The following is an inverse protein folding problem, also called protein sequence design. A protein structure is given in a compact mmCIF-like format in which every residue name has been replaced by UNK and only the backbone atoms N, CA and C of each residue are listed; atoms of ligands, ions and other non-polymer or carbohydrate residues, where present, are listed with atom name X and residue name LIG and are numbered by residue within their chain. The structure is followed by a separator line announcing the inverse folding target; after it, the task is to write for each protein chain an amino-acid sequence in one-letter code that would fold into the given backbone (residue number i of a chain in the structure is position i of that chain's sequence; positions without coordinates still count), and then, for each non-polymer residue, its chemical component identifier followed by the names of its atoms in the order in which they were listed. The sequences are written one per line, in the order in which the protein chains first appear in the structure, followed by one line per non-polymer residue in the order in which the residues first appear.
data_IF_792627063101
#
_entry.id   IF_792627063101
#
_cell.length_a   1.000
_cell.length_b   1.000
_cell.length_c   1.000
_cell.angle_alpha   90.00
_cell.angle_beta   90.00
_cell.angle_gamma   90.00
#
_symmetry.space_group_name_H-M   'P 1'
#
loop_
_entity.id
_entity.type
_entity.pdbx_description
1 polymer ?
#
# COMPACT_ATOMS: atom_id res chain seq x y z
N UNK A 1 10.07 -4.94 -33.19
CA UNK A 1 10.13 -3.86 -32.46
C UNK A 1 9.88 -4.56 -31.02
N UNK A 2 10.47 -3.78 -29.74
CA UNK A 2 10.49 -4.89 -28.49
C UNK A 2 9.12 -5.22 -28.21
N UNK A 3 8.61 -6.05 -28.39
CA UNK A 3 6.97 -7.04 -27.45
C UNK A 3 7.65 -6.20 -26.16
N UNK A 4 6.55 -4.90 -25.85
CA UNK A 4 6.36 -4.70 -24.32
C UNK A 4 6.00 -5.65 -23.53
N UNK A 5 6.26 -6.35 -23.41
CA UNK A 5 5.47 -7.33 -22.32
C UNK A 5 5.52 -6.40 -21.14
N UNK A 6 3.97 -6.37 -20.62
CA UNK A 6 3.52 -5.90 -19.64
C UNK A 6 4.17 -7.04 -18.26
N UNK A 7 4.90 -6.24 -17.24
CA UNK A 7 6.27 -6.76 -16.37
C UNK A 7 4.91 -7.44 -15.03
N UNK A 8 3.56 -6.88 -14.85
CA UNK A 8 2.44 -6.89 -13.74
C UNK A 8 1.55 -7.13 -14.68
N UNK A 9 1.11 -8.40 -15.63
CA UNK A 9 -0.17 -8.54 -15.88
C UNK A 9 -1.41 -8.42 -15.26
N UNK A 10 -0.92 -9.19 -13.78
CA UNK A 10 -2.70 -9.15 -12.44
C UNK A 10 -2.51 -7.17 -12.47
N UNK A 11 -1.99 -6.77 -12.23
CA UNK A 11 -1.87 -5.02 -11.98
C UNK A 11 -2.41 -4.51 -13.29
N UNK A 12 -2.10 -4.84 -14.64
CA UNK A 12 -2.39 -3.94 -15.57
C UNK A 12 -4.00 -4.70 -15.80
N UNK A 13 -4.29 -5.67 -15.54
CA UNK A 13 -5.74 -6.41 -15.64
C UNK A 13 -6.44 -5.52 -14.49
N UNK A 14 -6.13 -5.70 -13.15
CA UNK A 14 -6.79 -4.30 -12.35
C UNK A 14 -6.93 -3.26 -12.29
N UNK A 15 -5.84 -2.82 -13.25
CA UNK A 15 -6.23 -1.15 -13.03
C UNK A 15 -7.40 -1.06 -14.62
N UNK A 16 -7.48 -1.82 -15.40
CA UNK A 16 -8.55 -2.05 -16.18
C UNK A 16 -9.68 -1.97 -15.78
N UNK A 17 -9.76 -2.76 -14.94
CA UNK A 17 -10.96 -2.94 -14.24
C UNK A 17 -11.86 -1.66 -12.99
N UNK A 18 -11.10 -1.07 -12.79
CA UNK A 18 -11.28 0.17 -12.07
C UNK A 18 -11.40 1.16 -13.07
N UNK A 19 -10.61 0.82 -14.10
CA UNK A 19 -11.73 2.14 -15.05
C UNK A 19 -9.93 3.15 -15.77
N UNK A 20 -8.92 2.70 -15.41
CA UNK A 20 -7.86 3.37 -16.20
C UNK A 20 -7.82 2.80 -18.15
N UNK A 21 -6.87 3.73 -17.74
CA UNK A 21 -6.69 3.65 -19.38
C UNK A 21 -5.74 2.18 -20.10
N UNK A 22 -5.61 1.94 -20.98
CA UNK A 22 -5.08 0.72 -21.56
C UNK A 22 -3.27 1.10 -20.86
N UNK A 23 -2.98 2.37 -21.55
CA UNK A 23 -1.69 3.10 -21.75
C UNK A 23 -0.97 3.22 -20.50
N UNK A 24 -1.66 3.87 -19.41
CA UNK A 24 -1.78 4.80 -17.99
C UNK A 24 -1.46 3.22 -17.14
N UNK A 25 -2.68 1.84 -17.35
CA UNK A 25 -2.10 0.47 -16.97
C UNK A 25 -0.84 0.01 -17.18
N UNK A 26 -0.51 -0.28 -18.45
CA UNK A 26 1.07 -0.54 -18.90
C UNK A 26 1.79 0.10 -18.16
N UNK A 27 1.67 1.34 -18.01
CA UNK A 27 2.80 1.92 -17.24
C UNK A 27 3.01 1.59 -16.12
N UNK A 28 2.01 1.68 -15.35
CA UNK A 28 2.12 1.44 -13.40
C UNK A 28 2.70 -0.40 -13.91
N UNK A 29 1.94 -1.18 -14.47
CA UNK A 29 2.41 -2.31 -14.50
C UNK A 29 3.69 -2.76 -14.87
N UNK A 30 4.10 -1.82 -15.71
CA UNK A 30 5.72 -2.03 -15.97
C UNK A 30 7.13 -1.26 -14.98
N UNK A 31 6.41 -0.04 -14.48
CA UNK A 31 6.74 0.49 -12.90
C UNK A 31 6.84 -0.24 -11.50
N UNK A 32 7.06 -1.34 -11.34
CA UNK A 32 6.68 -2.20 -10.13
C UNK A 32 6.88 -1.78 -8.65
N UNK A 33 8.37 -0.73 -8.90
CA UNK A 33 8.74 0.16 -7.97
C UNK A 33 8.07 1.12 -7.24
N UNK A 34 7.07 1.71 -7.99
CA UNK A 34 6.16 3.11 -7.52
C UNK A 34 5.00 2.45 -6.80
N UNK A 35 4.69 1.24 -6.90
CA UNK A 35 3.00 0.63 -6.38
C UNK A 35 3.27 -0.25 -4.64
N UNK A 36 4.72 -1.03 -4.88
CA UNK A 36 4.71 -1.99 -4.12
C UNK A 36 4.82 -1.62 -2.51
N UNK A 37 5.02 0.00 -2.27
CA UNK A 37 5.09 0.59 -0.66
C UNK A 37 3.63 0.49 -0.63
N UNK A 38 2.54 0.42 -1.27
CA UNK A 38 1.33 1.15 -0.88
C UNK A 38 -0.11 0.60 -1.34
N UNK A 39 -0.25 0.10 -2.46
CA UNK A 39 -1.22 -0.42 -2.93
C UNK A 39 -2.06 -1.58 -2.76
N UNK A 40 -1.16 -2.70 -1.83
CA UNK A 40 -1.77 -3.70 -0.65
C UNK A 40 -1.65 -3.74 0.67
N UNK A 41 -1.28 -2.59 1.34
CA UNK A 41 -1.52 -2.56 2.93
C UNK A 41 -3.10 -2.56 2.98
N UNK A 42 -3.76 -3.62 3.27
CA UNK A 42 -4.84 -3.49 4.58
C UNK A 42 -4.89 -2.18 4.94
N UNK A 43 -5.91 -1.30 5.37
CA UNK A 43 -6.12 -0.27 5.75
C UNK A 43 -5.72 -0.56 7.09
N UNK A 44 -5.18 0.06 8.25
CA UNK A 44 -4.78 0.68 9.39
C UNK A 44 -6.06 -0.45 10.47
N UNK A 45 -7.53 0.36 9.77
CA UNK A 45 -8.24 -0.17 10.39
C UNK A 45 -8.86 -1.61 10.58
N UNK A 46 -8.46 -2.40 9.73
CA UNK A 46 -8.63 -3.65 9.74
C UNK A 46 -7.16 -4.61 10.75
N UNK A 47 -6.29 -3.46 11.02
CA UNK A 47 -5.14 -4.45 11.57
C UNK A 47 -5.58 -4.99 12.89
N UNK A 48 -5.23 -5.59 13.74
CA UNK A 48 -4.84 -5.46 15.34
C UNK A 48 -4.10 -4.62 15.61
N UNK A 49 -4.74 -4.51 17.04
CA UNK A 49 -3.99 -3.54 17.69
C UNK A 49 -2.32 -4.00 18.17
N UNK A 50 -2.06 -5.37 17.84
CA UNK A 50 -0.89 -5.52 17.78
C UNK A 50 -0.16 -5.26 16.61
N UNK A 51 -0.87 -5.61 15.25
CA UNK A 51 -0.26 -5.53 14.37
C UNK A 51 0.75 -3.44 14.17
N UNK A 52 -0.58 -2.60 14.62
CA UNK A 52 -0.69 -1.73 14.73
C UNK A 52 0.59 -1.24 15.60
N UNK A 53 0.28 -1.76 16.64
CA UNK A 53 1.77 -1.39 17.83
C UNK A 53 3.19 -2.17 17.28
N UNK A 54 3.01 -3.02 16.67
CA UNK A 54 4.57 -3.29 15.92
C UNK A 54 4.78 -2.30 14.79
N UNK A 55 3.52 -1.77 13.87
CA UNK A 55 4.22 -0.94 13.02
C UNK A 55 4.68 -0.31 13.99
N UNK A 56 3.80 0.77 14.65
CA UNK A 56 4.19 1.99 15.56
C UNK A 56 5.73 1.52 15.68
N UNK A 57 6.12 0.32 16.58
CA UNK A 57 7.52 0.38 16.91
C UNK A 57 8.29 0.76 15.81
N UNK A 58 8.27 -0.13 14.67
CA UNK A 58 9.17 -0.41 13.29
C UNK A 58 9.20 1.51 13.02
N UNK A 59 8.35 2.40 13.05
CA UNK A 59 8.48 3.56 12.83
C UNK A 59 8.64 4.61 14.04
N UNK A 60 9.27 3.95 14.64
CA UNK A 60 9.60 5.03 16.12
C UNK A 60 8.68 5.94 16.47
N UNK A 61 7.45 5.76 16.76
CA UNK A 61 6.21 5.90 17.45
C UNK A 61 6.37 6.26 18.77
N UNK A 62 6.40 7.15 19.31
CA UNK A 62 6.91 8.05 20.69
C UNK A 62 5.21 7.47 20.94
N UNK A 63 5.06 7.14 22.32
CA UNK A 63 4.19 7.15 23.27
C UNK A 63 3.14 5.83 23.05
N UNK A 64 3.42 5.04 21.85
CA UNK A 64 2.63 4.31 20.98
C UNK A 64 2.07 3.04 22.47
N UNK A 65 2.85 2.75 23.28
CA UNK A 65 2.81 1.84 24.39
C UNK A 65 1.60 2.62 25.02
N UNK A 66 1.04 3.65 25.61
CA UNK A 66 0.12 3.93 26.04
C UNK A 66 -1.25 4.24 25.09
N UNK A 67 -1.10 4.10 23.75
CA UNK A 67 -2.16 4.36 22.86
C UNK A 67 -3.20 3.22 22.43
N UNK A 68 -4.20 3.27 22.66
CA UNK A 68 -5.47 2.40 22.09
C UNK A 68 -5.19 2.22 20.55
N UNK A 69 -6.02 1.28 19.90
CA UNK A 69 -6.14 1.26 18.38
C UNK A 69 -6.37 2.45 17.54
N UNK A 70 -7.02 2.83 17.93
CA UNK A 70 -7.93 4.23 17.29
C UNK A 70 -6.54 5.09 17.45
N UNK A 71 -5.59 5.54 18.43
CA UNK A 71 -4.72 6.38 18.80
C UNK A 71 -3.65 5.92 17.63
N UNK A 72 -3.12 4.80 17.73
CA UNK A 72 -1.80 4.11 17.15
C UNK A 72 -2.82 4.43 15.40
N UNK A 73 -3.71 3.92 15.27
CA UNK A 73 -3.89 4.36 13.22
C UNK A 73 -3.70 5.49 13.30
N UNK A 74 -4.54 6.61 14.21
CA UNK A 74 -4.66 7.73 13.93
C UNK A 74 -3.10 8.57 13.73
N UNK A 75 -2.45 8.43 14.26
CA UNK A 75 -1.11 8.23 15.02
C UNK A 75 -0.12 7.74 13.43
N UNK A 76 0.10 6.55 13.41
CA UNK A 76 0.49 6.32 12.04
C UNK A 76 0.03 6.43 10.51
N UNK A 77 -1.17 7.59 10.37
CA UNK A 77 -1.46 7.97 9.40
C UNK A 77 -0.96 9.57 9.39
N UNK A 78 -0.80 10.02 10.50
CA UNK A 78 -0.14 11.39 10.53
C UNK A 78 1.07 11.61 10.53
N UNK A 79 2.43 10.89 10.31
CA UNK A 79 3.18 10.32 10.75
C UNK A 79 3.38 9.79 9.35
#
# INVERSE_FOLDING_TARGET
MPDARIKNEKQYQALLEIGYSKEKAARIANAPEAVEKGANAKPYEEWTKEELYQQARKVGLEGRSYMDKNNLIKSLRTN
#
